data_IF_406192756230
#
_entry.id   IF_406192756230
#
_cell.length_a   1.000
_cell.length_b   1.000
_cell.length_c   1.000
_cell.angle_alpha   90.00
_cell.angle_beta   90.00
_cell.angle_gamma   90.00
#
_symmetry.space_group_name_H-M   'P 1'
#
loop_
_entity.id
_entity.type
_entity.pdbx_description
1 polymer ?
#
# COMPACT_ATOMS: atom_id res chain seq x y z
N UNK A 1 0.61 4.52 -19.10
CA UNK A 1 1.32 5.84 -18.56
C UNK A 1 0.07 5.95 -17.44
N UNK A 2 0.41 6.44 -16.49
CA UNK A 2 -1.02 7.15 -15.41
C UNK A 2 -1.22 8.50 -15.66
N UNK A 3 -0.38 9.38 -16.36
CA UNK A 3 -0.70 10.43 -17.19
C UNK A 3 -2.08 10.69 -17.75
N UNK A 4 -1.45 10.31 -19.02
CA UNK A 4 -2.44 10.06 -19.79
C UNK A 4 -3.78 9.70 -19.76
N UNK A 5 -3.32 8.32 -18.71
CA UNK A 5 -4.61 7.74 -18.64
C UNK A 5 -5.80 8.67 -17.22
N UNK A 6 -5.27 9.28 -16.70
CA UNK A 6 -5.80 10.06 -15.37
C UNK A 6 -5.79 11.31 -14.98
N UNK A 7 -5.30 12.62 -15.91
CA UNK A 7 -5.05 13.43 -16.09
C UNK A 7 -4.05 14.36 -15.34
N UNK A 8 -3.68 13.77 -14.03
CA UNK A 8 -2.72 13.94 -13.03
C UNK A 8 -1.42 13.64 -12.79
N UNK A 9 -1.09 13.43 -12.18
CA UNK A 9 0.24 12.64 -11.41
C UNK A 9 -0.40 11.59 -10.54
N UNK A 10 0.29 10.45 -9.58
CA UNK A 10 -0.20 9.19 -8.84
C UNK A 10 -0.19 10.34 -7.71
N UNK A 11 -0.82 10.24 -7.13
CA UNK A 11 -0.50 10.49 -5.37
C UNK A 11 -0.64 9.45 -4.83
N UNK A 12 0.61 9.89 -3.49
CA UNK A 12 0.84 8.88 -2.35
C UNK A 12 0.78 8.99 -1.01
N UNK A 13 -0.09 8.45 -0.46
CA UNK A 13 0.41 9.01 1.00
C UNK A 13 1.32 7.75 1.96
N UNK A 14 1.95 8.60 2.53
CA UNK A 14 3.09 8.23 3.37
C UNK A 14 3.43 8.61 4.85
N UNK A 15 3.34 7.67 5.65
CA UNK A 15 2.76 7.87 7.03
C UNK A 15 3.77 8.96 7.39
N UNK A 16 5.03 8.89 7.07
CA UNK A 16 6.05 9.92 7.43
C UNK A 16 5.86 11.64 7.30
N UNK A 17 5.01 11.74 6.08
CA UNK A 17 4.64 13.07 5.64
C UNK A 17 3.23 12.75 5.83
N UNK A 18 2.42 12.44 5.99
CA UNK A 18 0.70 12.39 6.15
C UNK A 18 0.24 12.10 7.64
N UNK A 19 1.16 11.57 8.41
CA UNK A 19 0.84 11.67 10.03
C UNK A 19 1.53 13.09 10.52
N UNK A 20 1.12 13.83 11.57
CA UNK A 20 1.80 14.45 12.35
C UNK A 20 2.47 13.52 13.59
N UNK A 21 4.22 13.83 13.35
CA UNK A 21 4.92 13.08 13.94
C UNK A 21 5.13 13.25 14.90
N UNK A 22 4.47 14.55 15.77
CA UNK A 22 4.54 14.73 17.36
C UNK A 22 3.71 14.52 18.41
N UNK A 23 2.24 13.53 17.15
CA UNK A 23 1.24 13.32 17.93
C UNK A 23 0.73 12.03 16.86
N UNK A 24 1.70 11.42 16.92
CA UNK A 24 1.57 9.63 16.12
C UNK A 24 0.02 8.73 16.33
N UNK A 25 -0.03 9.01 17.85
CA UNK A 25 -1.41 8.51 18.32
C UNK A 25 -2.67 8.61 18.09
N UNK A 26 -3.12 10.27 17.19
CA UNK A 26 -4.07 10.49 16.24
C UNK A 26 -4.12 9.49 14.91
N UNK A 27 -2.64 10.30 14.54
CA UNK A 27 -2.40 8.99 13.15
C UNK A 27 -3.00 7.64 13.89
N UNK A 28 -2.85 7.07 14.55
CA UNK A 28 -2.76 5.42 14.76
C UNK A 28 -4.37 5.44 14.43
N UNK A 29 -5.04 6.17 15.29
CA UNK A 29 -6.81 5.67 15.44
C UNK A 29 -7.13 5.88 13.73
N UNK A 30 -6.33 6.92 12.83
CA UNK A 30 -7.27 7.36 11.57
C UNK A 30 -5.95 6.18 10.53
N UNK A 31 -5.63 5.45 10.73
CA UNK A 31 -4.54 5.02 10.17
C UNK A 31 -5.48 3.59 8.78
N UNK A 32 -6.72 3.23 9.74
CA UNK A 32 -7.35 2.61 9.12
C UNK A 32 -8.33 3.33 7.79
N UNK A 33 -8.44 4.23 7.94
CA UNK A 33 -9.46 5.66 7.05
C UNK A 33 -8.50 5.54 5.93
N UNK A 34 -6.97 5.68 6.51
CA UNK A 34 -6.20 5.88 5.22
C UNK A 34 -5.90 5.28 4.78
N UNK A 35 -5.79 3.73 4.90
CA UNK A 35 -5.01 2.75 4.26
C UNK A 35 -6.00 2.41 3.37
N UNK A 36 -7.89 2.82 3.67
CA UNK A 36 -8.46 2.31 3.04
C UNK A 36 -9.08 3.02 1.95
N UNK A 37 -8.44 4.49 1.96
CA UNK A 37 -8.56 5.80 0.80
C UNK A 37 -7.69 4.82 -0.09
N UNK A 38 -6.71 4.38 -0.25
CA UNK A 38 -5.46 3.67 -1.31
C UNK A 38 -6.11 3.39 -1.91
N UNK A 39 -6.21 4.02 -3.81
CA UNK A 39 -6.70 2.11 -4.41
C UNK A 39 -5.46 1.16 -4.30
N UNK A 40 -4.01 1.42 -4.29
CA UNK A 40 -3.45 0.50 -4.19
C UNK A 40 -1.84 0.45 -3.18
N UNK A 41 -1.39 -0.27 -2.48
CA UNK A 41 -0.91 -0.54 -1.27
C UNK A 41 0.57 -0.47 -1.90
N UNK A 42 1.70 0.46 -1.73
CA UNK A 42 2.94 -0.28 -2.70
C UNK A 42 3.89 -0.83 -1.21
N UNK A 43 4.48 -1.92 -1.44
CA UNK A 43 5.32 -2.78 -0.67
C UNK A 43 6.58 -2.82 -0.75
N UNK A 44 7.90 -1.90 -0.75
CA UNK A 44 8.94 -2.13 -0.72
C UNK A 44 9.71 -2.99 -0.03
N UNK A 45 9.45 -3.88 0.18
CA UNK A 45 10.38 -4.99 0.78
C UNK A 45 11.66 -5.72 0.76
N UNK A 46 12.22 -4.71 1.59
CA UNK A 46 14.07 -4.93 1.64
C UNK A 46 14.21 -5.57 2.48
N UNK A 47 15.25 -6.34 2.98
CA UNK A 47 15.84 -7.25 4.26
C UNK A 47 14.94 -6.66 5.72
N UNK A 48 15.74 -5.12 5.83
CA UNK A 48 14.56 -4.60 6.80
C UNK A 48 13.58 -4.43 7.26
N UNK A 49 12.26 -4.94 6.27
CA UNK A 49 10.97 -4.47 6.19
C UNK A 49 10.64 -5.22 7.31
N UNK A 50 10.80 -6.45 7.23
CA UNK A 50 9.79 -7.13 7.95
C UNK A 50 10.35 -7.19 9.66
N UNK A 51 11.36 -6.71 9.97
CA UNK A 51 11.81 -5.99 11.51
C UNK A 51 11.24 -4.83 12.05
N UNK A 52 9.96 -3.57 11.08
CA UNK A 52 9.31 -2.87 11.48
C UNK A 52 8.23 -3.23 11.61
N UNK A 53 7.55 -3.00 12.75
CA UNK A 53 6.47 -3.32 13.13
C UNK A 53 5.25 -2.89 12.44
N UNK A 54 5.56 -1.31 12.46
CA UNK A 54 4.81 -0.41 11.51
C UNK A 54 4.44 -0.63 10.49
N UNK A 55 5.13 -1.45 9.34
CA UNK A 55 4.75 -1.31 8.22
C UNK A 55 4.20 -2.75 8.24
N UNK A 56 4.61 -3.66 8.92
CA UNK A 56 3.58 -5.09 9.69
C UNK A 56 1.96 -4.55 9.61
N UNK A 57 1.99 -3.70 10.48
CA UNK A 57 1.01 -3.34 11.28
C UNK A 57 -0.07 -2.53 9.61
N UNK A 58 0.45 -1.78 9.15
CA UNK A 58 -0.32 -1.62 7.74
C UNK A 58 -0.83 -2.03 6.71
N UNK A 59 -0.13 -3.61 6.41
CA UNK A 59 -0.79 -4.50 6.41
C UNK A 59 -1.76 -4.93 6.59
N UNK A 60 -1.30 -5.69 7.97
CA UNK A 60 -2.78 -6.47 8.46
C UNK A 60 -3.71 -5.54 8.62
N UNK A 61 -3.54 -4.02 9.13
CA UNK A 61 -5.17 -3.03 8.79
C UNK A 61 -5.66 -3.58 7.38
N UNK A 62 -4.80 -3.18 6.01
CA UNK A 62 -5.53 -3.37 4.98
C UNK A 62 -6.67 -5.15 4.77
N UNK A 63 -5.95 -6.00 5.07
CA UNK A 63 -6.20 -7.49 5.66
C UNK A 63 -7.57 -7.40 6.45
N UNK A 64 -7.49 -6.76 7.28
CA UNK A 64 -8.18 -6.71 8.64
C UNK A 64 -9.95 -6.42 8.30
N UNK A 65 -9.38 -4.97 7.62
CA UNK A 65 -10.98 -4.63 7.06
C UNK A 65 -11.35 -4.53 5.92
N UNK A 66 -10.90 -5.32 4.87
CA UNK A 66 -11.34 -6.50 3.00
C UNK A 66 -11.36 -7.57 2.94
N UNK A 67 -12.10 -8.27 2.51
CA UNK A 67 -11.96 -9.84 1.69
C UNK A 67 -11.06 -10.26 1.16
N UNK A 68 -9.82 -10.86 1.47
CA UNK A 68 -8.49 -11.47 1.23
C UNK A 68 -8.13 -11.25 -0.01
N UNK A 69 -8.72 -11.60 -0.93
CA UNK A 69 -8.68 -11.60 -2.13
C UNK A 69 -8.87 -9.94 -3.07
N UNK A 70 -9.92 -9.11 -2.41
CA UNK A 70 -9.97 -7.76 -2.70
C UNK A 70 -8.99 -7.43 -1.73
N UNK A 71 -7.90 -7.07 -0.81
CA UNK A 71 -6.99 -7.06 -0.37
C UNK A 71 -5.25 -6.97 -1.25
N UNK A 72 -5.46 -8.37 -1.21
CA UNK A 72 -4.29 -9.40 -2.12
C UNK A 72 -4.25 -8.42 -4.07
N UNK A 73 -5.18 -7.96 -4.17
CA UNK A 73 -5.51 -7.18 -6.02
C UNK A 73 -5.15 -5.89 -5.28
N UNK A 74 -5.09 -5.42 -4.11
CA UNK A 74 -4.40 -3.61 -4.13
C UNK A 74 -2.93 -3.80 -3.95
N UNK A 75 -3.12 -4.73 -3.53
CA UNK A 75 -0.78 -4.98 -2.94
C UNK A 75 -0.15 -5.17 -3.83
N UNK A 76 0.76 -4.43 -4.21
CA UNK A 76 2.24 -4.38 -5.14
C UNK A 76 3.48 -4.54 -4.54
N UNK A 77 4.14 -5.67 -4.29
CA UNK A 77 5.26 -5.86 -3.76
C UNK A 77 6.33 -5.63 -4.02
N UNK A 78 7.65 -4.92 -4.48
CA UNK A 78 8.63 -5.07 -4.63
C UNK A 78 9.62 -5.57 -4.13
N UNK A 79 10.68 -6.97 -4.41
CA UNK A 79 11.56 -6.97 -4.07
C UNK A 79 13.09 -6.15 -3.70
N UNK A 80 13.33 -5.46 -2.85
CA UNK A 80 14.58 -4.76 -2.48
C UNK A 80 15.63 -5.76 -2.74
N UNK A 81 16.73 -6.48 -3.32
CA UNK A 81 17.67 -7.02 -3.17
C UNK A 81 18.73 -5.95 -2.76
N UNK A 82 19.43 -6.16 -1.76
CA UNK A 82 20.84 -5.58 -1.71
C UNK A 82 21.48 -5.37 -2.94
N UNK A 83 21.47 -4.59 -3.94
CA UNK A 83 22.27 -4.41 -4.73
C UNK A 83 24.08 -4.25 -4.28
N UNK A 84 24.98 -5.51 -4.66
CA UNK A 84 26.30 -5.16 -4.33
C UNK A 84 27.12 -4.12 -5.29
N UNK A 85 26.15 -3.54 -5.54
CA UNK A 85 26.60 -2.38 -6.96
C UNK A 85 27.65 -1.35 -6.21
N UNK A 86 27.88 -1.36 -4.98
CA UNK A 86 28.68 -0.89 -4.03
C UNK A 86 29.97 -1.40 -3.72
N UNK A 87 30.56 -2.60 -4.15
CA UNK A 87 31.68 -3.54 -3.79
C UNK A 87 33.02 -2.40 -5.18
N UNK A 88 33.69 -2.10 -4.18
CA UNK A 88 34.73 -1.73 -5.38
C UNK A 88 35.55 -3.26 -5.15
N UNK A 89 37.39 -3.25 -5.89
CA UNK A 89 37.66 -4.39 -6.13
C UNK A 89 37.58 -5.07 -5.72
N UNK A 90 37.37 -6.42 -6.25
CA UNK A 90 37.29 -7.81 -5.43
C UNK A 90 38.43 -8.72 -4.58
N UNK A 91 37.92 -7.79 -3.82
CA UNK A 91 38.50 -8.98 -2.24
C UNK A 91 37.58 -10.63 -2.61
N UNK A 92 38.47 -11.48 -3.24
CA UNK A 92 38.22 -12.39 -2.56
C UNK A 92 37.24 -13.14 -1.78
N UNK A 93 36.22 -13.16 -1.76
CA UNK A 93 35.40 -13.83 -0.62
C UNK A 93 35.70 -15.33 -1.02
N UNK A 94 36.07 -15.88 0.47
CA UNK A 94 36.34 -17.50 0.10
C UNK A 94 35.63 -18.62 -0.42
N UNK A 95 35.80 -19.38 -1.18
CA UNK A 95 34.96 -20.23 -2.00
C UNK A 95 34.37 -21.17 -0.48
N UNK A 96 33.24 -21.21 -0.37
CA UNK A 96 32.55 -21.40 0.70
C UNK A 96 31.20 -21.14 1.62
N UNK A 97 31.16 -19.99 1.52
CA UNK A 97 29.93 -19.19 2.40
C UNK A 97 28.62 -19.16 1.29
N UNK A 98 27.81 -20.38 1.52
CA UNK A 98 26.70 -20.10 0.65
C UNK A 98 25.33 -19.28 1.71
N UNK A 99 26.01 -18.61 2.23
CA UNK A 99 25.43 -16.78 3.22
C UNK A 99 24.55 -16.08 1.97
N UNK A 100 23.69 -17.19 1.42
CA UNK A 100 22.55 -16.54 0.05
C UNK A 100 21.84 -15.04 1.09
N UNK A 101 21.45 -14.38 0.97
CA UNK A 101 21.33 -13.06 1.97
C UNK A 101 19.67 -13.57 1.33
N UNK A 102 18.59 -14.20 2.88
CA UNK A 102 17.40 -13.90 2.95
C UNK A 102 16.67 -12.91 2.21
N UNK A 103 16.08 -12.72 0.67
CA UNK A 103 15.31 -11.66 0.59
C UNK A 103 14.25 -11.12 1.74
N UNK A 104 14.32 -9.67 1.53
CA UNK A 104 13.00 -9.09 2.30
C UNK A 104 11.14 -9.97 2.25
N UNK A 105 11.36 -11.05 0.85
CA UNK A 105 10.13 -11.44 0.73
C UNK A 105 9.92 -12.45 1.22
N UNK A 106 10.99 -13.75 1.42
CA UNK A 106 11.19 -14.54 2.10
C UNK A 106 11.23 -14.59 3.85
N UNK A 107 12.01 -13.13 4.00
CA UNK A 107 11.33 -12.93 5.86
C UNK A 107 10.03 -12.73 5.86
N UNK A 108 9.56 -11.95 5.42
CA UNK A 108 7.97 -11.68 5.27
C UNK A 108 7.31 -12.94 5.36
N UNK A 109 7.41 -13.76 4.52
CA UNK A 109 6.80 -15.00 4.78
C UNK A 109 7.11 -15.95 5.82
N UNK A 110 7.98 -15.53 6.75
CA UNK A 110 8.53 -16.50 7.69
C UNK A 110 8.43 -15.34 8.71
N UNK A 111 7.64 -13.96 8.48
CA UNK A 111 7.43 -12.45 9.58
C UNK A 111 6.91 -13.52 11.14
N UNK A 112 7.40 -12.87 12.45
CA UNK A 112 7.02 -12.78 13.75
C UNK A 112 7.20 -11.92 14.09
N UNK A 113 6.02 -11.55 14.72
CA UNK A 113 5.95 -10.25 15.21
C UNK A 113 6.73 -9.77 16.39
N UNK A 114 7.31 -10.89 17.67
CA UNK A 114 8.22 -10.61 18.01
C UNK A 114 9.80 -10.13 18.09
N UNK A 115 9.89 -10.32 16.79
CA UNK A 115 11.20 -10.02 15.74
C UNK A 115 10.72 -8.46 15.31
N UNK A 116 9.86 -8.20 15.36
CA UNK A 116 9.81 -6.39 14.78
C UNK A 116 9.42 -5.60 15.86
N UNK A 117 10.08 -4.49 15.49
CA UNK A 117 10.12 -3.26 16.67
C UNK A 117 9.43 -1.64 15.61
N UNK A 118 9.10 -1.10 16.82
CA UNK A 118 8.96 0.30 16.35
C UNK A 118 10.15 1.32 16.78
N UNK A 119 10.31 2.20 15.97
CA UNK A 119 11.29 3.33 16.72
C UNK A 119 11.14 3.73 17.52
N UNK A 120 10.07 4.15 18.40
CA UNK A 120 9.48 4.75 19.59
C UNK A 120 8.40 3.59 20.63
N UNK A 121 9.82 3.47 21.65
CA UNK A 121 9.02 2.63 22.34
C UNK A 121 7.52 2.80 22.76
N UNK A 122 6.72 3.51 23.48
CA UNK A 122 5.69 3.85 23.68
C UNK A 122 4.86 3.51 22.65
N UNK A 123 4.93 3.81 21.18
CA UNK A 123 4.20 3.25 20.12
C UNK A 123 3.86 1.73 19.99
N UNK A 124 5.34 1.31 19.80
CA UNK A 124 5.70 -0.03 20.19
C UNK A 124 4.74 -1.00 21.25
N UNK A 125 4.69 -0.40 22.29
CA UNK A 125 3.44 -0.65 23.18
C UNK A 125 2.80 -0.57 23.23
N UNK A 126 2.19 0.45 22.40
CA UNK A 126 0.23 0.27 22.13
C UNK A 126 0.25 -0.63 20.84
N UNK A 127 0.99 -0.68 19.67
CA UNK A 127 0.73 -1.40 18.29
C UNK A 127 0.90 -3.14 19.32
N UNK A 128 1.94 -3.17 20.16
CA UNK A 128 1.67 -4.47 20.69
C UNK A 128 0.18 -4.85 21.91
N UNK A 129 0.11 -4.07 22.49
CA UNK A 129 -1.41 -4.09 22.95
C UNK A 129 -2.17 -4.32 22.33
N UNK A 130 -2.58 -3.49 20.79
CA UNK A 130 -3.67 -3.63 20.34
C UNK A 130 -3.72 -5.69 19.88
N UNK A 131 -2.11 -5.61 19.27
CA UNK A 131 -1.68 -7.09 18.23
C UNK A 131 -2.34 -7.95 19.68
N UNK A 132 -1.63 -7.79 20.74
CA UNK A 132 -2.27 -9.08 21.63
C UNK A 132 -3.52 -9.52 21.53
N UNK A 133 -4.44 -7.91 21.92
CA UNK A 133 -5.78 -8.05 21.82
C UNK A 133 -6.77 -9.47 20.92
N UNK A 134 -5.52 -8.70 19.79
CA UNK A 134 -6.57 -9.43 18.00
C UNK A 134 -6.10 -10.88 17.82
N UNK A 135 -4.81 -11.08 18.83
CA UNK A 135 -3.89 -12.52 18.79
C UNK A 135 -3.00 -12.33 18.01
N UNK A 136 -1.12 -12.46 18.70
CA UNK A 136 -0.10 -12.36 17.98
C UNK A 136 0.41 -13.75 16.82
N UNK A 137 -0.65 -15.00 17.49
CA UNK A 137 -0.99 -15.68 16.35
C UNK A 137 -1.53 -15.66 15.04
N UNK A 138 -2.58 -14.86 14.92
CA UNK A 138 -3.07 -14.54 13.68
C UNK A 138 -2.57 -13.52 12.81
N UNK A 139 -1.91 -13.17 13.84
CA UNK A 139 -1.05 -11.55 13.51
C UNK A 139 -0.27 -12.05 12.52
N UNK A 140 0.84 -13.07 12.92
CA UNK A 140 1.72 -13.28 12.16
C UNK A 140 1.15 -14.89 10.70
N UNK A 141 -0.16 -15.51 11.14
CA UNK A 141 -0.40 -16.13 10.14
C UNK A 141 -0.99 -15.27 8.83
N UNK A 142 -1.32 -14.19 9.21
CA UNK A 142 -1.54 -13.19 8.63
C UNK A 142 -1.51 -12.50 7.33
N UNK A 143 -0.29 -12.06 7.86
CA UNK A 143 1.24 -11.30 7.47
C UNK A 143 1.88 -12.66 6.51
N UNK A 144 2.43 -13.63 7.11
CA UNK A 144 2.71 -14.39 6.46
C UNK A 144 2.17 -15.41 5.25
N UNK A 145 0.50 -15.84 5.44
CA UNK A 145 -0.04 -15.78 4.43
C UNK A 145 -0.15 -14.91 3.65
N UNK A 146 -0.69 -13.77 3.59
CA UNK A 146 -0.70 -12.38 2.95
C UNK A 146 0.94 -12.52 2.05
N UNK A 147 1.88 -12.27 2.54
CA UNK A 147 3.66 -12.82 1.60
C UNK A 147 3.34 -13.69 0.98
N UNK A 148 2.80 -15.28 1.26
CA UNK A 148 2.88 -16.33 0.41
C UNK A 148 1.79 -16.36 -0.84
N UNK A 149 0.62 -16.23 -0.81
CA UNK A 149 -0.42 -15.71 -1.79
C UNK A 149 0.20 -14.89 -2.42
N UNK A 150 1.02 -13.29 -2.42
CA UNK A 150 1.40 -11.90 -2.98
C UNK A 150 2.94 -12.73 -4.13
N UNK A 151 3.49 -13.84 -3.77
CA UNK A 151 4.24 -14.74 -3.93
C UNK A 151 3.93 -15.76 -5.74
N UNK A 152 2.73 -16.44 -4.86
CA UNK A 152 2.15 -17.09 -5.75
C UNK A 152 1.42 -16.26 -6.74
N UNK A 153 0.34 -15.27 -6.50
CA UNK A 153 0.11 -14.20 -7.66
C UNK A 153 1.16 -13.52 -8.57
N UNK A 154 2.24 -13.51 -8.27
CA UNK A 154 3.09 -12.50 -8.95
C UNK A 154 3.45 -13.80 -10.45
N UNK A 155 3.75 -14.95 -9.81
CA UNK A 155 4.41 -16.28 -10.24
C UNK A 155 2.97 -16.22 -11.42
N UNK A 156 1.80 -16.13 -11.17
CA UNK A 156 0.86 -16.89 -12.60
C UNK A 156 0.48 -15.68 -13.14
N UNK A 157 0.80 -14.18 -12.58
CA UNK A 157 1.04 -13.30 -13.65
C UNK A 157 1.77 -13.18 -14.71
N UNK A 158 3.19 -13.40 -13.90
CA UNK A 158 4.45 -13.76 -15.21
C UNK A 158 3.74 -15.06 -15.97
N UNK A 159 3.56 -15.83 -15.88
CA UNK A 159 3.18 -17.11 -16.79
C UNK A 159 2.27 -16.73 -17.87
N UNK A 160 1.13 -16.33 -17.24
CA UNK A 160 0.12 -15.68 -18.60
C UNK A 160 0.56 -14.68 -19.46
N UNK A 161 1.29 -14.01 -18.63
CA UNK A 161 1.71 -12.74 -19.75
C UNK A 161 2.74 -13.49 -20.82
N UNK A 162 3.56 -14.79 -20.51
CA UNK A 162 4.43 -15.34 -20.95
C UNK A 162 3.63 -15.67 -22.25
N UNK A 163 2.27 -16.73 -22.10
CA UNK A 163 1.47 -17.46 -22.77
C UNK A 163 1.01 -16.67 -24.33
N UNK A 164 0.76 -15.30 -24.16
CA UNK A 164 0.39 -14.44 -24.85
C UNK A 164 1.22 -14.10 -26.30
N UNK A 165 2.61 -14.41 -26.13
CA UNK A 165 3.27 -13.95 -26.89
C UNK A 165 4.24 -15.64 -27.96
N UNK A 166 3.37 -16.47 -28.30
CA UNK A 166 3.52 -16.60 -29.76
C UNK A 166 2.26 -16.89 -30.32
N UNK A 167 1.51 -17.22 -31.91
CA UNK A 167 2.73 -18.45 -32.59
C UNK A 167 2.96 -17.64 -33.83
N UNK A 168 4.13 -17.96 -33.87
CA UNK A 168 4.45 -18.53 -35.49
C UNK A 168 4.39 -17.36 -36.60
N UNK A 169 5.58 -16.70 -36.47
CA UNK A 169 6.58 -15.97 -37.44
C UNK A 169 6.83 -17.21 -38.92
N UNK A 170 6.05 -17.10 -39.99
CA UNK A 170 6.67 -17.88 -41.00
C UNK A 170 7.29 -16.73 -41.94
N UNK A 171 8.27 -16.58 -42.10
CA UNK A 171 9.20 -16.17 -42.57
C UNK A 171 8.62 -16.86 -44.16
N UNK A 172 7.76 -16.18 -45.07
CA UNK A 172 7.85 -15.75 -46.33
C UNK A 172 6.48 -14.68 -46.61
N UNK A 173 6.94 -13.59 -47.57
CA UNK A 173 5.73 -13.00 -48.24
C UNK A 173 5.27 -11.27 -47.78
N UNK A 174 6.33 -10.63 -48.05
CA UNK A 174 6.11 -9.31 -47.97
C UNK A 174 5.67 -9.54 -49.60
N UNK A 175 4.43 -9.00 -49.80
CA UNK A 175 3.31 -8.61 -51.05
C UNK A 175 2.17 -8.05 -50.57
N UNK A 176 2.35 -6.36 -51.38
CA UNK A 176 1.52 -5.72 -51.48
C UNK A 176 -0.12 -5.76 -52.14
N UNK A 177 -0.89 -5.19 -51.08
CA UNK A 177 -2.50 -4.70 -51.42
C UNK A 177 -3.07 -4.31 -50.76
N UNK A 178 -3.30 -2.73 -51.59
CA UNK A 178 -4.68 -2.00 -50.49
C UNK A 178 -6.04 -2.96 -50.32
N UNK A 179 -6.70 -2.63 -49.17
CA UNK A 179 -7.86 -2.18 -49.82
C UNK A 179 -8.63 -1.46 -48.72
N UNK A 180 -9.17 -0.25 -48.64
CA UNK A 180 -10.42 0.37 -48.55
C UNK A 180 -11.14 0.32 -47.80
N UNK A 181 -11.79 0.53 -46.10
CA UNK A 181 -13.70 -0.02 -45.88
C UNK A 181 -13.96 1.29 -45.90
N UNK A 182 -15.26 1.52 -45.82
CA UNK A 182 -16.17 2.96 -45.90
C UNK A 182 -16.56 2.47 -44.49
N UNK A 183 -17.15 3.74 -43.73
CA UNK A 183 -17.68 3.87 -42.79
C UNK A 183 -19.51 3.40 -43.06
N UNK A 184 -20.48 3.30 -41.94
CA UNK A 184 -21.67 4.05 -42.65
C UNK A 184 -22.19 4.76 -41.16
N UNK A 185 -22.65 5.92 -41.64
CA UNK A 185 -23.30 7.12 -40.93
C UNK A 185 -24.80 5.88 -39.84
N UNK A 186 -24.67 6.86 -38.85
CA UNK A 186 -26.62 6.74 -38.42
C UNK A 186 -26.12 7.52 -37.64
N UNK A 187 -27.15 9.03 -37.88
CA UNK A 187 -27.53 9.99 -36.97
C UNK A 187 -28.93 10.31 -35.89
N UNK A 188 -28.78 10.68 -35.76
CA UNK A 188 -30.33 11.00 -35.14
C UNK A 188 -30.59 11.41 -33.50
N UNK A 189 -29.71 12.83 -33.37
CA UNK A 189 -30.63 13.27 -32.14
C UNK A 189 -31.35 13.78 -31.21
N UNK A 190 -31.29 13.73 -30.22
CA UNK A 190 -32.55 14.49 -29.47
C UNK A 190 -31.81 15.13 -28.12
N UNK A 191 -31.35 16.35 -28.48
CA UNK A 191 -31.70 17.64 -27.32
C UNK A 191 -31.91 17.17 -25.81
N UNK A 192 -31.08 17.83 -24.60
CA UNK A 192 -31.60 18.16 -23.70
C UNK A 192 -30.24 19.32 -23.21
N UNK A 193 -31.09 20.40 -22.43
CA UNK A 193 -30.65 21.79 -22.25
C UNK A 193 -29.59 21.77 -21.21
N UNK A 194 -29.05 22.80 -21.42
CA UNK A 194 -28.03 23.43 -20.40
C UNK A 194 -28.88 24.17 -19.14
N UNK A 195 -28.53 23.77 -17.77
CA UNK A 195 -29.14 24.87 -16.83
C UNK A 195 -27.58 24.62 -15.99
N UNK A 196 -27.01 26.16 -16.91
CA UNK A 196 -26.05 26.94 -15.81
C UNK A 196 -26.64 27.07 -14.12
N UNK A 197 -25.64 26.58 -13.25
CA UNK A 197 -25.90 27.41 -12.11
C UNK A 197 -24.52 27.64 -11.35
N UNK A 198 -24.11 28.72 -11.11
CA UNK A 198 -22.96 29.15 -10.15
C UNK A 198 -22.02 28.55 -9.07
N UNK A 199 -20.92 28.75 -9.00
CA UNK A 199 -20.23 29.17 -8.11
C UNK A 199 -20.58 29.47 -6.71
N UNK A 200 -20.30 28.18 -5.93
CA UNK A 200 -19.88 28.67 -4.62
C UNK A 200 -18.76 27.78 -3.66
N UNK A 201 -17.67 28.57 -4.01
CA UNK A 201 -16.47 28.43 -3.10
C UNK A 201 -16.52 27.84 -1.55
N UNK A 202 -16.30 27.06 -0.94
CA UNK A 202 -16.36 26.63 0.81
C UNK A 202 -15.51 26.50 1.27
N UNK A 203 -15.34 28.03 2.12
CA UNK A 203 -13.95 28.15 2.45
C UNK A 203 -14.84 27.15 3.96
N UNK A 204 -14.07 26.24 4.26
CA UNK A 204 -14.18 25.32 5.59
C UNK A 204 -13.31 26.26 7.00
N UNK A 205 -14.28 27.43 7.57
CA UNK A 205 -14.01 28.03 8.73
C UNK A 205 -13.81 26.92 9.90
N UNK A 206 -13.23 26.60 10.85
CA UNK A 206 -13.46 25.76 12.04
C UNK A 206 -13.64 26.99 13.03
N UNK A 207 -15.13 26.80 13.43
CA UNK A 207 -15.01 27.87 15.00
C UNK A 207 -15.08 27.12 15.97
N UNK A 208 -14.19 27.17 16.68
CA UNK A 208 -14.07 27.20 18.05
C UNK A 208 -15.12 27.70 18.66
N UNK A 209 -15.88 26.73 18.96
CA UNK A 209 -16.76 27.19 20.43
C UNK A 209 -15.64 26.44 21.82
N UNK A 210 -15.29 27.81 22.76
CA UNK A 210 -14.61 27.63 23.38
C UNK A 210 -15.94 27.94 24.78
N UNK A 211 -16.38 26.37 24.96
CA UNK A 211 -17.35 26.80 26.23
C UNK A 211 -16.63 26.61 27.58
N UNK A 212 -16.77 28.04 27.84
CA UNK A 212 -15.97 27.78 29.73
C UNK A 212 -16.82 27.21 30.22
N UNK A 213 -16.51 26.00 31.03
CA UNK A 213 -16.78 24.90 32.04
C UNK A 213 -16.16 26.04 33.10
N UNK A 214 -16.90 26.93 34.17
CA UNK A 214 -16.50 27.88 35.56
C UNK A 214 -16.97 26.40 36.32
N UNK A 215 -15.53 26.31 37.51
CA UNK A 215 -15.50 25.34 38.48
C UNK A 215 -16.83 26.31 39.51
N UNK A 216 -17.64 25.46 39.99
CA UNK A 216 -18.35 25.89 40.78
C UNK A 216 -17.64 25.47 42.38
N UNK A 217 -17.33 26.90 43.38
CA UNK A 217 -16.45 26.94 44.64
C UNK A 217 -17.54 26.06 45.37
N UNK A 218 -17.09 25.26 46.31
CA UNK A 218 -17.79 24.34 47.08
C UNK A 218 -16.98 24.46 48.69
N UNK A 219 -17.10 25.41 48.96
CA UNK A 219 -16.57 25.93 50.14
C UNK A 219 -17.68 25.31 50.92
N UNK A 220 -18.19 24.45 51.93
CA UNK A 220 -18.55 24.67 53.32
C UNK A 220 -18.60 23.43 54.21
N UNK A 221 -17.94 23.48 55.42
CA UNK A 221 -18.27 23.18 56.82
C UNK A 221 -18.36 21.54 57.33
N UNK A 222 -17.61 21.38 58.18
CA UNK A 222 -17.79 20.66 59.38
C UNK A 222 -18.43 19.68 60.19
N UNK A 223 -17.50 18.29 60.29
CA UNK A 223 -18.03 17.97 61.70
C UNK A 223 -16.89 16.56 61.89
#
# INVERSE_FOLDING_TARGET
DFIHKHGREPTFWLDKVCIDQDNIGDGLKVLPVNVMACKRMLVLCGPSYPTRLWCAWELFTLFSFQAHNAALRRVVLISLSESEAGMGPATASPPGANNKEVSGNEKLMNFQVADSHCYDPNEEHKLRSVIAAVGEARFNQSIQKLANDIATYSTRRATTRSRTMLPNMNKNMFSFRNMSFNEPDDGGSSRRQLVEKHSRSGRFKLRHQSSLIQPEDNDEEAR
#
